data_IF_397061983656
#
_entry.id   IF_397061983656
#
_cell.length_a   1.000
_cell.length_b   1.000
_cell.length_c   1.000
_cell.angle_alpha   90.00
_cell.angle_beta   90.00
_cell.angle_gamma   90.00
#
_symmetry.space_group_name_H-M   'P 1'
#
loop_
_entity.id
_entity.type
_entity.pdbx_description
1 polymer ?
#
# COMPACT_ATOMS: atom_id res chain seq x y z
N UNK A 1 -14.33 18.56 1.68
CA UNK A 1 -12.89 18.29 1.56
C UNK A 1 -12.97 17.37 2.69
N UNK A 2 -12.00 16.20 2.16
CA UNK A 2 -11.43 15.52 3.02
C UNK A 2 -10.45 15.74 3.80
N UNK A 3 -9.95 15.81 4.64
CA UNK A 3 -8.52 16.34 5.89
C UNK A 3 -7.70 14.54 5.46
N UNK A 4 -6.12 15.30 5.40
CA UNK A 4 -5.37 13.94 5.35
C UNK A 4 -3.75 14.37 5.78
N UNK A 5 -3.09 13.22 6.42
CA UNK A 5 -1.97 13.81 7.12
C UNK A 5 -1.07 12.79 5.97
N UNK A 6 0.23 13.47 5.92
CA UNK A 6 0.79 12.94 4.78
C UNK A 6 2.45 12.01 5.75
N UNK A 7 2.14 10.56 5.59
CA UNK A 7 3.24 9.93 6.82
C UNK A 7 4.54 9.40 5.75
N UNK A 8 5.90 9.53 5.73
CA UNK A 8 6.95 9.19 4.96
C UNK A 8 7.56 8.36 6.44
N UNK A 9 7.41 7.44 5.37
CA UNK A 9 8.51 6.06 6.26
C UNK A 9 9.73 6.23 5.83
N UNK A 10 10.27 5.35 6.51
CA UNK A 10 11.70 4.85 6.03
C UNK A 10 12.16 4.37 5.04
N UNK A 11 11.62 4.03 3.92
CA UNK A 11 11.89 3.04 2.98
C UNK A 11 11.55 4.43 1.92
N UNK A 12 11.40 5.50 2.27
CA UNK A 12 11.33 6.97 1.60
C UNK A 12 9.98 6.69 0.72
N UNK A 13 8.92 5.97 1.20
CA UNK A 13 7.50 6.14 0.36
C UNK A 13 6.74 6.86 1.03
N UNK A 14 5.83 7.57 0.80
CA UNK A 14 4.94 8.68 1.13
C UNK A 14 3.19 7.75 1.26
N UNK A 15 2.72 7.62 2.42
CA UNK A 15 1.08 7.46 2.39
C UNK A 15 0.29 8.53 3.05
N UNK A 16 -0.57 8.61 2.25
CA UNK A 16 -1.76 9.93 2.73
C UNK A 16 -3.01 9.01 4.06
N UNK A 17 -2.96 9.52 4.73
CA UNK A 17 -4.02 9.05 5.75
C UNK A 17 -4.91 9.39 6.09
N UNK A 18 -6.49 9.37 6.04
CA UNK A 18 -7.27 10.48 5.95
C UNK A 18 -7.54 10.46 7.41
N UNK A 19 -7.27 11.72 8.16
CA UNK A 19 -7.84 12.27 9.79
C UNK A 19 -9.27 12.84 9.56
N UNK A 20 -9.94 13.14 8.48
CA UNK A 20 -11.02 12.79 8.66
C UNK A 20 -11.65 13.15 6.99
N UNK A 21 -13.00 12.47 7.39
CA UNK A 21 -13.95 12.22 5.87
C UNK A 21 -14.80 13.15 5.90
N UNK A 22 -15.05 13.72 4.92
CA UNK A 22 -16.48 14.83 4.66
C UNK A 22 -17.72 13.68 4.08
N UNK A 23 -18.77 14.12 4.31
CA UNK A 23 -20.25 14.29 4.03
C UNK A 23 -20.19 13.28 2.85
N UNK A 24 -19.30 13.92 1.58
CA UNK A 24 -19.58 13.26 0.05
C UNK A 24 -19.07 11.92 0.32
N UNK A 25 -17.71 11.98 0.55
CA UNK A 25 -17.36 10.68 0.85
C UNK A 25 -17.96 9.92 1.58
N UNK A 26 -18.37 10.06 2.66
CA UNK A 26 -19.49 9.07 3.43
C UNK A 26 -20.81 8.42 2.32
N UNK A 27 -20.91 9.27 1.79
CA UNK A 27 -22.34 9.09 0.74
C UNK A 27 -21.70 8.04 -0.58
N UNK A 28 -20.96 9.01 -0.97
CA UNK A 28 -20.51 8.19 -2.42
C UNK A 28 -19.20 6.81 -2.83
N UNK A 29 -18.28 7.26 -1.78
CA UNK A 29 -17.11 6.77 -1.44
C UNK A 29 -15.75 7.32 -2.29
N UNK A 30 -16.59 7.95 -3.12
CA UNK A 30 -15.16 8.67 -3.81
C UNK A 30 -14.15 9.47 -3.21
N UNK A 31 -12.97 9.30 -3.28
CA UNK A 31 -11.95 10.46 -2.63
C UNK A 31 -11.94 11.72 -3.12
N UNK A 32 -12.07 12.82 -2.06
CA UNK A 32 -12.01 14.02 -2.59
C UNK A 32 -10.68 14.62 -3.12
N UNK A 33 -10.55 15.84 -3.48
CA UNK A 33 -8.93 16.01 -3.81
C UNK A 33 -8.41 16.08 -2.22
N UNK A 34 -7.00 15.47 -1.96
CA UNK A 34 -6.91 15.58 -0.49
C UNK A 34 -6.72 17.25 -0.58
N UNK A 35 -6.24 17.39 1.07
CA UNK A 35 -6.50 18.38 1.98
C UNK A 35 -5.31 18.01 3.00
N UNK A 36 -3.79 18.18 2.83
CA UNK A 36 -3.09 17.75 3.59
C UNK A 36 -3.00 18.59 4.72
N UNK A 37 -3.22 18.26 6.25
CA UNK A 37 -2.92 19.49 7.36
C UNK A 37 -1.77 19.39 7.84
N UNK A 38 -1.27 18.04 8.12
CA UNK A 38 0.21 18.03 8.17
C UNK A 38 1.17 16.76 8.02
N UNK A 39 2.52 16.85 8.17
CA UNK A 39 3.47 15.99 7.84
C UNK A 39 3.89 14.93 8.95
N UNK A 40 4.13 13.91 8.70
CA UNK A 40 4.77 13.18 10.00
C UNK A 40 5.60 12.39 9.22
N UNK A 41 6.57 12.06 10.10
CA UNK A 41 7.62 10.58 9.61
C UNK A 41 8.24 9.90 10.11
N UNK A 42 7.80 8.56 9.83
CA UNK A 42 7.94 6.83 11.01
C UNK A 42 9.12 6.32 10.33
N UNK A 43 9.84 6.12 11.78
CA UNK A 43 11.04 4.77 11.75
C UNK A 43 10.49 3.18 11.37
N UNK A 44 8.79 3.33 10.48
CA UNK A 44 8.47 1.90 10.23
C UNK A 44 8.51 2.08 8.50
N UNK A 45 8.68 0.80 8.00
CA UNK A 45 8.87 0.64 6.45
C UNK A 45 7.07 0.29 6.26
N UNK A 46 6.50 0.88 4.82
CA UNK A 46 5.33 1.07 4.42
C UNK A 46 4.75 0.08 4.26
N UNK A 47 3.62 -0.31 3.88
CA UNK A 47 2.92 -1.75 3.85
C UNK A 47 3.78 -2.75 2.85
N UNK A 48 3.68 -2.19 1.47
CA UNK A 48 4.15 -2.54 0.33
C UNK A 48 5.80 -3.31 0.88
N UNK A 49 6.65 -2.42 1.44
CA UNK A 49 7.77 -2.97 1.41
C UNK A 49 7.66 -4.30 2.63
N UNK A 50 6.71 -3.98 3.55
CA UNK A 50 6.57 -5.14 4.33
C UNK A 50 6.52 -6.75 3.69
N UNK A 51 5.31 -6.06 2.34
CA UNK A 51 4.78 -7.60 1.99
C UNK A 51 6.72 -7.96 0.92
N UNK A 52 6.88 -7.35 1.02
CA UNK A 52 7.96 -7.80 0.16
C UNK A 52 9.16 -8.31 1.40
N UNK A 53 9.45 -8.33 2.40
CA UNK A 53 10.61 -8.72 3.09
C UNK A 53 9.48 -9.92 3.85
N UNK A 54 7.98 -9.73 3.72
CA UNK A 54 7.61 -11.20 4.03
C UNK A 54 7.62 -12.48 3.92
N UNK A 55 8.18 -13.40 4.27
CA UNK A 55 8.56 -14.46 3.81
C UNK A 55 7.31 -15.21 2.69
N UNK A 56 7.48 -15.77 2.01
CA UNK A 56 6.25 -16.13 0.87
C UNK A 56 5.66 -17.31 1.68
N UNK A 57 4.07 -16.91 1.42
CA UNK A 57 3.42 -17.70 2.04
C UNK A 57 3.38 -19.33 1.86
N UNK A 58 3.37 -20.07 2.56
CA UNK A 58 3.33 -21.76 1.89
C UNK A 58 2.78 -21.57 0.81
N UNK A 59 1.54 -21.12 0.09
CA UNK A 59 0.60 -21.87 -0.48
C UNK A 59 1.56 -21.14 -2.11
N UNK A 60 1.93 -19.93 -1.88
CA UNK A 60 2.62 -19.38 -3.14
C UNK A 60 3.90 -20.41 -3.75
N UNK A 61 4.32 -21.14 -2.69
CA UNK A 61 5.32 -21.93 -3.43
C UNK A 61 4.46 -23.61 -3.92
N UNK A 62 2.94 -23.32 -3.59
CA UNK A 62 2.33 -24.79 -3.99
C UNK A 62 1.97 -24.22 -5.80
N UNK A 63 1.53 -23.55 -5.88
CA UNK A 63 1.15 -22.74 -7.53
C UNK A 63 2.19 -22.31 -8.22
N UNK A 64 3.43 -22.43 -7.81
CA UNK A 64 4.81 -22.71 -9.06
C UNK A 64 4.76 -24.02 -9.62
N UNK A 65 4.10 -24.11 -10.67
CA UNK A 65 3.99 -25.13 -11.97
C UNK A 65 5.54 -25.16 -12.12
N UNK A 66 6.08 -26.44 -12.02
CA UNK A 66 7.07 -26.35 -12.67
C UNK A 66 7.16 -26.36 -14.39
N UNK A 67 7.68 -25.56 -14.51
CA UNK A 67 8.15 -25.67 -15.73
C UNK A 67 9.01 -26.63 -16.68
N UNK A 68 8.32 -27.68 -16.38
CA UNK A 68 9.42 -28.61 -17.09
C UNK A 68 9.33 -29.22 -18.64
N UNK A 69 10.46 -28.57 -18.98
CA UNK A 69 10.69 -28.89 -20.89
C UNK A 69 10.73 -28.24 -21.46
N UNK A 70 11.86 -27.30 -21.81
CA UNK A 70 12.08 -26.86 -23.20
C UNK A 70 11.97 -28.04 -23.78
N UNK A 71 11.27 -28.08 -24.82
CA UNK A 71 11.28 -28.76 -26.21
C UNK A 71 12.02 -27.59 -27.02
N UNK A 72 13.49 -28.09 -27.42
CA UNK A 72 14.13 -28.11 -29.14
C UNK A 72 13.47 -28.67 -29.96
N UNK A 73 13.13 -28.12 -31.12
CA UNK A 73 12.78 -28.38 -32.68
C UNK A 73 14.55 -28.69 -33.30
#
# INVERSE_FOLDING_TARGET
MCDFIQRRHYCGHFRFIASRWCRDYTATHIRCHPNILYFESVDALCGDCKLKEAPPCDWENMIKRKQNGSVSY
#
